data_IF_354305075185
#
_entry.id   IF_354305075185
#
_cell.length_a   1.000
_cell.length_b   1.000
_cell.length_c   1.000
_cell.angle_alpha   90.00
_cell.angle_beta   90.00
_cell.angle_gamma   90.00
#
_symmetry.space_group_name_H-M   'P 1'
#
loop_
_entity.id
_entity.type
_entity.pdbx_description
1 polymer ?
#
# COMPACT_ATOMS: atom_id res chain seq x y z
N UNK A 1 27.31 -3.50 22.75
CA UNK A 1 25.95 -3.56 23.18
C UNK A 1 24.90 -2.65 21.76
N UNK A 2 23.90 -3.96 21.67
CA UNK A 2 23.03 -3.17 20.02
C UNK A 2 21.67 -2.80 20.31
N UNK A 3 21.47 -1.22 20.85
CA UNK A 3 20.24 -0.91 20.80
C UNK A 3 19.19 -1.10 20.21
N UNK A 4 18.15 -1.52 20.12
CA UNK A 4 16.74 -1.91 19.25
C UNK A 4 15.90 -1.07 19.17
N UNK A 5 15.15 -0.16 17.85
CA UNK A 5 14.53 0.81 18.22
C UNK A 5 13.13 0.37 18.92
N UNK A 6 13.16 -0.63 19.34
CA UNK A 6 11.71 -1.26 20.59
C UNK A 6 12.44 -0.89 22.08
N UNK A 7 13.62 -1.00 22.29
CA UNK A 7 13.94 -0.37 23.29
C UNK A 7 13.96 1.18 23.58
N UNK A 8 14.31 1.61 22.81
CA UNK A 8 13.95 3.31 22.68
C UNK A 8 12.87 3.90 22.21
N UNK A 9 11.69 3.54 21.93
CA UNK A 9 10.72 3.32 22.06
C UNK A 9 9.40 3.06 23.12
N UNK A 10 10.14 1.88 23.61
CA UNK A 10 9.58 1.34 25.44
C UNK A 10 10.31 2.26 26.57
N UNK A 11 11.25 3.34 25.70
CA UNK A 11 12.24 4.15 27.14
C UNK A 11 11.43 5.12 27.31
N UNK A 12 11.33 5.68 25.84
CA UNK A 12 10.61 6.92 25.68
C UNK A 12 9.24 7.22 26.33
N UNK A 13 8.22 6.38 26.17
CA UNK A 13 6.97 6.44 26.59
C UNK A 13 6.68 6.51 28.34
N UNK A 14 7.99 6.15 28.96
CA UNK A 14 8.08 6.41 30.48
C UNK A 14 8.62 7.96 31.22
N UNK A 15 9.09 8.54 29.82
CA UNK A 15 9.67 10.04 30.35
C UNK A 15 8.37 10.81 30.34
N UNK A 16 7.47 10.89 29.47
CA UNK A 16 6.32 11.82 29.87
C UNK A 16 5.59 11.20 30.45
N UNK A 17 5.39 10.33 31.14
CA UNK A 17 4.36 9.98 32.51
C UNK A 17 5.19 10.56 33.78
N UNK A 18 5.91 10.99 33.79
CA UNK A 18 7.11 11.33 34.95
C UNK A 18 7.07 12.97 35.17
N UNK A 19 6.32 13.29 34.38
CA UNK A 19 6.29 14.95 34.63
C UNK A 19 4.89 15.22 35.60
N UNK A 20 4.30 14.52 36.14
CA UNK A 20 2.88 15.18 36.79
C UNK A 20 2.74 14.45 38.65
N UNK A 21 4.16 14.41 39.22
CA UNK A 21 3.91 13.95 40.41
C UNK A 21 4.71 15.24 41.25
N UNK A 22 3.98 15.98 42.44
CA UNK A 22 4.21 17.00 42.79
C UNK A 22 5.98 16.93 43.57
N UNK A 23 5.85 18.18 43.62
CA UNK A 23 7.69 18.83 44.23
C UNK A 23 7.71 18.34 45.60
N UNK A 24 7.16 17.54 46.08
CA UNK A 24 6.97 17.28 47.38
C UNK A 24 7.85 15.99 48.11
N UNK A 25 8.34 15.27 46.68
CA UNK A 25 9.03 14.05 47.27
C UNK A 25 10.88 14.17 47.13
N UNK A 26 11.37 15.14 46.98
CA UNK A 26 12.55 15.42 47.36
C UNK A 26 13.24 15.66 48.50
N UNK A 27 12.21 14.74 49.68
CA UNK A 27 12.55 14.49 51.09
C UNK A 27 12.68 12.64 51.87
N UNK A 28 13.52 12.24 51.83
CA UNK A 28 13.71 10.93 52.63
C UNK A 28 13.78 9.77 52.06
N UNK A 29 14.45 9.12 51.24
CA UNK A 29 14.81 7.97 51.96
C UNK A 29 16.14 7.58 51.39
N UNK A 30 17.38 7.89 51.97
CA UNK A 30 18.32 6.93 52.37
C UNK A 30 17.97 5.71 53.62
N UNK A 31 17.73 4.26 52.89
CA UNK A 31 17.68 3.21 53.62
C UNK A 31 18.04 2.27 53.09
N UNK A 32 18.64 1.22 52.89
CA UNK A 32 19.29 0.16 51.74
C UNK A 32 18.15 -0.56 52.53
N UNK A 33 17.47 -1.05 51.55
CA UNK A 33 17.16 -2.78 50.88
C UNK A 33 16.80 -2.61 49.54
N UNK A 34 17.74 -3.24 48.65
CA UNK A 34 17.52 -3.37 47.10
C UNK A 34 16.70 -4.96 47.70
N UNK A 35 15.50 -5.01 47.65
CA UNK A 35 14.28 -5.65 46.73
C UNK A 35 14.54 -5.53 45.12
N UNK A 36 15.39 -6.32 44.74
CA UNK A 36 15.64 -6.75 43.30
C UNK A 36 14.06 -7.25 42.60
N UNK A 37 13.05 -6.55 42.56
CA UNK A 37 11.91 -6.66 41.75
C UNK A 37 12.26 -6.58 40.28
N UNK A 38 11.72 -7.90 39.49
CA UNK A 38 12.49 -8.19 38.68
C UNK A 38 11.60 -8.00 37.39
N UNK A 39 12.65 -7.04 36.78
CA UNK A 39 12.54 -7.21 35.14
C UNK A 39 12.16 -8.52 34.25
N UNK A 40 10.76 -8.84 34.61
CA UNK A 40 9.92 -9.89 33.79
C UNK A 40 8.95 -10.33 33.80
N UNK A 41 8.10 -9.03 33.33
CA UNK A 41 6.61 -9.09 32.97
C UNK A 41 6.47 -8.77 31.31
N UNK A 42 7.10 -8.76 30.26
CA UNK A 42 6.85 -8.48 28.85
C UNK A 42 5.28 -8.91 28.91
N UNK A 43 4.11 -8.01 29.39
CA UNK A 43 2.86 -8.35 29.00
C UNK A 43 3.02 -9.24 27.70
N UNK A 44 2.44 -11.14 28.34
CA UNK A 44 2.64 -11.63 27.30
C UNK A 44 1.03 -11.23 26.79
N UNK A 45 0.95 -10.70 25.15
CA UNK A 45 0.01 -10.84 24.60
C UNK A 45 -1.12 -12.01 24.37
N UNK A 46 -2.16 -11.96 24.90
CA UNK A 46 -3.06 -13.06 24.98
C UNK A 46 -3.01 -13.24 23.47
N UNK A 47 -2.97 -14.53 22.97
CA UNK A 47 -2.91 -15.47 22.25
C UNK A 47 -4.51 -15.26 21.75
N UNK A 48 -4.99 -15.14 20.57
CA UNK A 48 -6.22 -14.39 20.19
C UNK A 48 -6.88 -15.62 20.22
N UNK A 49 -8.21 -15.46 20.78
CA UNK A 49 -8.96 -16.98 20.58
C UNK A 49 -9.47 -17.72 19.42
N UNK A 50 -9.58 -16.48 18.05
CA UNK A 50 -10.23 -16.49 16.42
C UNK A 50 -8.89 -15.99 15.96
N UNK A 51 -8.76 -16.36 14.80
CA UNK A 51 -7.77 -15.29 13.76
C UNK A 51 -8.58 -14.15 13.74
N UNK A 52 -8.15 -13.45 13.20
CA UNK A 52 -8.79 -12.19 12.72
C UNK A 52 -8.31 -11.42 11.36
N UNK A 53 -8.73 -10.87 10.66
CA UNK A 53 -8.56 -10.73 9.06
C UNK A 53 -8.71 -9.16 9.00
N UNK A 54 -7.77 -7.91 8.59
CA UNK A 54 -7.63 -6.75 8.69
C UNK A 54 -7.65 -6.67 7.36
N UNK A 55 -8.47 -5.43 6.46
CA UNK A 55 -8.10 -5.07 5.12
C UNK A 55 -8.88 -4.03 4.76
N UNK A 56 -8.11 -3.44 3.94
CA UNK A 56 -8.77 -2.02 3.26
C UNK A 56 -10.05 -2.44 2.44
N UNK A 57 -9.98 -3.93 1.58
CA UNK A 57 -10.78 -4.03 1.09
C UNK A 57 -12.54 -4.77 1.92
N UNK A 58 -13.57 -4.61 1.48
CA UNK A 58 -14.59 -4.64 2.11
C UNK A 58 -15.76 -4.90 1.42
N UNK A 59 -16.02 -6.51 1.92
CA UNK A 59 -17.83 -6.93 1.55
C UNK A 59 -17.37 -8.28 -0.05
N UNK A 60 -15.72 -8.37 -0.18
CA UNK A 60 -15.75 -9.23 -1.34
C UNK A 60 -15.73 -10.91 -0.91
N UNK A 61 -15.85 -11.77 -1.80
CA UNK A 61 -16.06 -13.21 -1.54
C UNK A 61 -14.54 -13.41 -1.01
N UNK A 62 -14.04 -12.88 -1.89
CA UNK A 62 -11.86 -12.99 -1.14
C UNK A 62 -11.86 -13.20 0.14
N UNK A 63 -12.56 -12.71 0.92
CA UNK A 63 -12.61 -12.11 2.31
C UNK A 63 -13.10 -13.61 3.44
N UNK A 64 -14.37 -13.97 2.27
CA UNK A 64 -14.64 -15.14 3.13
C UNK A 64 -13.86 -16.59 3.15
N UNK A 65 -13.23 -16.63 1.70
CA UNK A 65 -12.58 -17.70 1.49
C UNK A 65 -11.64 -17.90 2.39
N UNK A 66 -10.52 -16.31 2.66
CA UNK A 66 -9.47 -16.37 3.17
C UNK A 66 -9.90 -16.69 4.80
N UNK A 67 -11.24 -16.14 5.20
CA UNK A 67 -11.88 -16.53 6.73
C UNK A 67 -11.78 -18.33 6.90
N UNK A 68 -12.13 -18.64 5.95
CA UNK A 68 -12.67 -20.01 6.24
C UNK A 68 -11.03 -20.86 5.61
N UNK A 69 -10.08 -20.55 5.19
CA UNK A 69 -8.80 -21.38 5.11
C UNK A 69 -8.05 -20.81 6.16
N UNK A 70 -8.44 -19.94 7.00
CA UNK A 70 -7.93 -19.59 8.54
C UNK A 70 -8.73 -20.58 9.39
N UNK A 71 -9.50 -20.80 9.87
CA UNK A 71 -10.73 -21.24 10.20
C UNK A 71 -10.34 -23.44 9.98
N UNK A 72 -9.96 -23.72 9.17
CA UNK A 72 -9.17 -24.77 8.59
C UNK A 72 -7.43 -25.31 8.84
N UNK A 73 -7.30 -23.73 9.54
CA UNK A 73 -6.08 -23.96 9.95
C UNK A 73 -4.87 -23.66 9.02
N UNK A 74 -4.79 -23.39 7.73
CA UNK A 74 -3.97 -22.89 6.66
C UNK A 74 -2.94 -21.93 7.34
N UNK A 75 -2.08 -21.47 6.47
CA UNK A 75 -0.73 -20.90 6.73
C UNK A 75 -1.73 -19.26 6.74
N UNK A 76 -1.07 -17.86 7.34
CA UNK A 76 -1.69 -17.15 7.51
C UNK A 76 -0.86 -16.03 6.24
N UNK A 77 -0.09 -16.48 5.66
CA UNK A 77 0.09 -15.53 4.18
C UNK A 77 -0.51 -16.09 3.22
N UNK A 78 -1.10 -17.30 2.71
CA UNK A 78 -1.56 -17.83 1.90
C UNK A 78 -2.88 -17.23 2.01
N UNK A 79 -3.65 -17.11 3.17
CA UNK A 79 -4.83 -16.67 3.44
C UNK A 79 -5.01 -15.14 3.36
N UNK A 80 -3.70 -14.39 3.54
CA UNK A 80 -4.12 -12.97 3.04
C UNK A 80 -3.46 -13.17 1.56
N UNK A 81 -2.67 -13.59 1.03
CA UNK A 81 -2.40 -13.86 -0.35
C UNK A 81 -3.68 -13.90 -1.37
N UNK A 82 -4.66 -14.77 -0.90
CA UNK A 82 -6.24 -15.15 -1.43
C UNK A 82 -6.57 -13.85 -1.47
N UNK A 83 -6.91 -12.78 -0.66
CA UNK A 83 -7.55 -11.83 -0.85
C UNK A 83 -6.92 -10.71 -1.83
N UNK A 84 -5.58 -10.61 -1.50
CA UNK A 84 -4.60 -9.62 -3.05
C UNK A 84 -4.73 -10.38 -4.22
N UNK A 85 -4.67 -11.01 -4.44
CA UNK A 85 -4.94 -12.40 -5.35
C UNK A 85 -6.37 -11.92 -6.22
N UNK A 86 -7.46 -11.81 -5.24
CA UNK A 86 -8.67 -11.75 -6.12
C UNK A 86 -9.10 -10.19 -6.34
N UNK A 87 -7.92 -9.51 -6.01
CA UNK A 87 -8.19 -7.59 -6.12
C UNK A 87 -7.40 -7.55 -7.77
N UNK A 88 -6.44 -8.34 -7.52
CA UNK A 88 -5.13 -8.41 -8.70
C UNK A 88 -5.45 -8.26 -10.21
N UNK A 89 -6.74 -9.50 -9.69
CA UNK A 89 -7.63 -10.75 -10.73
C UNK A 89 -8.99 -10.41 -11.10
N UNK A 90 -9.22 -8.99 -10.49
CA UNK A 90 -10.61 -7.96 -10.85
C UNK A 90 -10.79 -7.00 -11.85
N UNK A 91 -10.31 -7.29 -12.89
CA UNK A 91 -10.54 -6.16 -14.51
C UNK A 91 -11.33 -5.03 -13.88
N UNK A 92 -12.55 -4.80 -13.13
CA UNK A 92 -13.21 -3.48 -13.03
C UNK A 92 -12.44 -2.50 -11.58
N UNK A 93 -11.50 -3.69 -10.84
CA UNK A 93 -10.73 -2.61 -10.18
C UNK A 93 -9.39 -1.97 -10.85
N UNK A 94 -9.49 -0.76 -11.21
CA UNK A 94 -8.43 -0.02 -11.66
C UNK A 94 -7.66 0.39 -10.87
N UNK A 95 -6.82 0.00 -9.54
CA UNK A 95 -6.59 0.48 -8.38
C UNK A 95 -5.36 -0.77 -8.30
N UNK A 96 -5.82 -1.75 -8.68
CA UNK A 96 -4.71 -3.05 -8.13
C UNK A 96 -4.60 -4.14 -9.67
N UNK A 97 -3.61 -4.52 -9.69
CA UNK A 97 -2.95 -5.82 -11.04
C UNK A 97 -3.84 -5.39 -12.32
N UNK A 98 -4.79 -6.11 -12.73
CA UNK A 98 -5.17 -6.22 -13.85
C UNK A 98 -6.01 -5.27 -14.28
N UNK A 99 -5.98 -4.02 -15.10
CA UNK A 99 -6.98 -3.31 -15.27
C UNK A 99 -6.14 -2.18 -14.50
N UNK A 100 -5.31 -1.69 -13.67
CA UNK A 100 -4.49 -0.39 -12.72
C UNK A 100 -4.35 0.30 -14.00
N UNK A 101 -4.40 1.68 -13.36
CA UNK A 101 -3.96 2.64 -14.14
C UNK A 101 -2.60 2.66 -14.60
N UNK A 102 -2.65 2.92 -16.01
CA UNK A 102 -1.11 3.07 -16.06
C UNK A 102 -0.70 4.53 -15.85
N UNK A 103 1.06 4.43 -15.98
CA UNK A 103 2.03 5.38 -15.90
C UNK A 103 1.89 6.63 -16.87
N UNK A 104 2.95 7.50 -17.05
CA UNK A 104 2.50 8.51 -18.17
C UNK A 104 2.25 8.18 -19.29
N UNK A 105 3.42 6.94 -19.96
CA UNK A 105 3.49 6.52 -21.05
C UNK A 105 2.50 5.12 -21.38
N UNK A 106 1.71 5.09 -20.57
CA UNK A 106 0.60 3.86 -21.18
C UNK A 106 1.36 2.70 -20.11
N UNK A 107 2.23 2.49 -19.45
CA UNK A 107 2.78 1.17 -18.97
C UNK A 107 2.08 0.81 -17.58
N UNK A 108 1.54 -0.23 -17.53
CA UNK A 108 0.81 -0.85 -16.12
C UNK A 108 1.62 -1.28 -15.36
N UNK A 109 2.52 -0.58 -14.19
CA UNK A 109 3.55 -1.27 -13.32
C UNK A 109 3.02 -0.98 -12.16
N UNK A 110 3.38 -2.46 -11.16
CA UNK A 110 2.72 -2.87 -9.90
C UNK A 110 3.55 -3.22 -8.92
N UNK A 111 3.52 -3.06 -7.79
CA UNK A 111 4.17 -3.13 -6.82
C UNK A 111 3.36 -4.25 -6.07
N UNK A 112 3.91 -5.02 -5.14
CA UNK A 112 3.16 -5.52 -3.79
C UNK A 112 4.76 -6.08 -2.78
N UNK A 113 4.09 -6.52 -2.03
CA UNK A 113 4.83 -7.03 -0.72
C UNK A 113 4.18 -8.29 0.09
N UNK A 114 5.04 -8.89 1.15
CA UNK A 114 4.20 -9.79 1.70
C UNK A 114 5.32 -9.92 2.61
N UNK A 115 5.10 -10.16 4.16
CA UNK A 115 5.58 -10.84 5.52
C UNK A 115 4.89 -11.84 5.83
N UNK A 116 5.87 -12.90 5.88
CA UNK A 116 5.21 -14.45 7.15
C UNK A 116 5.99 -13.94 8.53
N UNK A 117 4.68 -13.68 9.25
CA UNK A 117 4.92 -13.45 10.99
C UNK A 117 5.86 -14.46 11.62
N UNK A 118 5.47 -15.84 11.74
CA UNK A 118 5.72 -17.30 12.30
C UNK A 118 7.56 -17.17 11.35
N UNK A 119 7.81 -16.91 10.25
CA UNK A 119 9.33 -17.14 10.35
C UNK A 119 9.79 -15.85 10.14
N UNK A 120 9.22 -14.94 10.36
CA UNK A 120 9.60 -13.37 9.68
C UNK A 120 10.43 -13.53 8.47
N UNK A 121 9.73 -14.40 7.75
CA UNK A 121 10.55 -14.15 6.40
C UNK A 121 9.84 -12.95 5.30
N UNK A 122 10.32 -12.19 4.02
CA UNK A 122 8.99 -11.12 3.90
C UNK A 122 9.91 -11.24 2.62
N UNK A 123 9.25 -10.99 1.47
CA UNK A 123 9.47 -10.27 0.05
C UNK A 123 8.65 -9.65 -0.76
N UNK A 124 9.18 -8.66 -2.01
CA UNK A 124 8.58 -7.25 -2.60
C UNK A 124 8.77 -7.39 -3.52
N UNK A 125 7.91 -7.05 -4.49
CA UNK A 125 8.50 -6.57 -5.92
C UNK A 125 7.81 -5.02 -6.25
N UNK A 126 8.68 -4.33 -7.17
CA UNK A 126 8.35 -3.04 -7.20
C UNK A 126 8.42 -2.66 -8.85
N UNK A 127 7.87 -1.74 -9.55
CA UNK A 127 7.39 -1.39 -11.20
C UNK A 127 7.71 -3.07 -11.74
N UNK A 128 6.82 -3.75 -11.26
CA UNK A 128 6.53 -5.25 -12.09
C UNK A 128 5.59 -4.54 -13.56
N UNK A 129 5.90 -4.90 -15.08
CA UNK A 129 5.44 -4.72 -16.17
C UNK A 129 4.63 -6.31 -16.04
N UNK A 130 4.15 -6.43 -17.01
CA UNK A 130 3.26 -7.71 -17.94
C UNK A 130 3.01 -8.76 -17.27
N UNK A 131 3.26 -8.62 -15.39
CA UNK A 131 2.74 -9.77 -14.51
C UNK A 131 1.67 -9.38 -13.65
N UNK A 132 0.11 -10.24 -13.92
CA UNK A 132 -0.79 -9.61 -13.39
C UNK A 132 -0.79 -10.02 -11.70
N UNK A 133 -0.24 -11.22 -10.99
CA UNK A 133 -0.36 -11.93 -9.85
C UNK A 133 0.94 -11.27 -9.55
N UNK A 134 1.50 -10.32 -8.77
CA UNK A 134 2.26 -9.61 -8.67
C UNK A 134 2.73 -9.40 -6.95
N UNK A 135 1.18 -9.86 -6.30
CA UNK A 135 1.67 -10.57 -4.63
C UNK A 135 2.53 -12.07 -4.38
N UNK A 136 2.03 -12.74 -5.75
CA UNK A 136 2.44 -14.35 -5.47
C UNK A 136 3.89 -14.07 -5.84
N UNK A 137 4.26 -12.92 -6.84
CA UNK A 137 5.31 -12.94 -7.06
C UNK A 137 6.27 -12.39 -5.75
N UNK A 138 6.01 -11.72 -5.27
CA UNK A 138 6.40 -11.29 -3.89
C UNK A 138 6.56 -12.41 -2.76
N UNK A 139 6.07 -13.05 -2.70
CA UNK A 139 5.78 -14.49 -1.88
C UNK A 139 7.10 -15.10 -2.37
N UNK A 140 7.16 -15.58 -3.86
CA UNK A 140 8.41 -16.50 -4.47
C UNK A 140 9.61 -15.43 -4.37
N UNK A 141 9.29 -14.06 -3.88
CA UNK A 141 11.00 -13.57 -3.79
C UNK A 141 11.36 -13.90 -2.48
N UNK A 142 10.37 -14.28 -1.47
CA UNK A 142 10.71 -14.74 -0.24
C UNK A 142 11.30 -16.04 -0.23
N UNK A 143 10.52 -16.89 -0.94
CA UNK A 143 10.66 -18.72 -0.98
C UNK A 143 12.12 -18.93 -1.39
N UNK A 144 12.12 -18.19 -2.63
CA UNK A 144 13.32 -18.58 -3.39
C UNK A 144 14.24 -17.66 -4.23
N UNK A 145 14.71 -16.92 -3.44
CA UNK A 145 15.82 -16.28 -3.30
C UNK A 145 16.21 -15.66 -1.80
N UNK A 146 17.86 -15.13 -1.73
CA UNK A 146 18.14 -14.59 -0.69
C UNK A 146 17.96 -13.33 -0.12
N UNK A 147 17.06 -12.64 -1.29
CA UNK A 147 16.88 -11.08 -1.64
C UNK A 147 15.20 -10.98 -0.76
N UNK A 148 15.50 -9.67 -0.56
CA UNK A 148 13.59 -9.75 0.23
C UNK A 148 13.05 -8.70 -0.90
N UNK A 149 14.10 -7.74 -2.05
CA UNK A 149 13.23 -7.14 -2.76
C UNK A 149 13.78 -7.20 -4.69
N UNK A 150 12.89 -7.38 -5.37
CA UNK A 150 13.18 -7.54 -6.93
C UNK A 150 12.37 -5.99 -7.84
N UNK A 151 13.15 -5.47 -8.36
CA UNK A 151 12.33 -4.29 -9.13
C UNK A 151 12.54 -4.66 -10.20
N UNK A 152 11.69 -3.54 -11.13
CA UNK A 152 11.67 -3.27 -12.70
C UNK A 152 11.72 -4.77 -13.24
N UNK A 153 12.38 -4.78 -14.98
CA UNK A 153 12.33 -5.94 -15.26
C UNK A 153 12.90 -6.89 -15.17
N UNK A 154 13.90 -6.48 -13.99
CA UNK A 154 14.47 -7.72 -13.18
C UNK A 154 13.75 -8.40 -12.54
N UNK A 155 12.31 -8.32 -11.77
CA UNK A 155 11.27 -8.74 -10.92
C UNK A 155 10.72 -9.30 -12.12
N UNK A 156 10.20 -8.78 -13.71
CA UNK A 156 9.66 -9.44 -14.28
C UNK A 156 10.54 -10.35 -14.69
N UNK A 157 11.79 -10.73 -14.92
CA UNK A 157 12.13 -11.43 -15.64
C UNK A 157 11.93 -12.88 -14.89
N UNK A 158 12.60 -12.65 -13.24
CA UNK A 158 12.16 -13.85 -12.33
C UNK A 158 10.47 -14.26 -12.30
N UNK A 159 9.54 -13.62 -12.35
CA UNK A 159 8.59 -14.10 -12.39
C UNK A 159 8.18 -15.16 -13.52
N UNK A 160 8.98 -14.73 -15.18
CA UNK A 160 8.65 -15.79 -16.26
C UNK A 160 9.28 -16.60 -15.76
N UNK A 161 10.27 -17.08 -14.73
CA UNK A 161 11.26 -17.90 -14.41
C UNK A 161 10.58 -18.74 -13.60
N UNK A 162 9.76 -18.27 -12.70
CA UNK A 162 8.96 -19.23 -11.49
C UNK A 162 7.60 -19.31 -12.16
N UNK A 163 7.30 -19.23 -13.89
CA UNK A 163 6.37 -19.67 -14.67
C UNK A 163 5.31 -18.88 -14.28
N UNK A 164 5.18 -17.64 -14.25
CA UNK A 164 4.21 -16.70 -14.64
C UNK A 164 4.09 -16.07 -16.43
N UNK A 165 3.06 -15.96 -16.88
CA UNK A 165 2.94 -15.81 -17.37
C UNK A 165 3.20 -14.33 -17.88
N UNK A 166 3.45 -13.66 -18.96
CA UNK A 166 3.54 -12.21 -19.75
C UNK A 166 1.90 -12.20 -20.40
N UNK A 167 1.41 -11.17 -19.67
CA UNK A 167 0.12 -10.40 -20.45
C UNK A 167 0.19 -9.02 -20.35
N UNK A 168 -0.91 -8.67 -20.90
CA UNK A 168 -1.07 -6.91 -21.29
C UNK A 168 -1.90 -7.09 -19.99
N UNK A 169 -1.89 -6.17 -19.14
CA UNK A 169 -2.36 -5.62 -18.08
C UNK A 169 -3.26 -4.37 -18.34
N UNK A 170 -3.19 -3.59 -19.39
CA UNK A 170 -3.49 -2.30 -19.90
C UNK A 170 -5.22 -2.94 -20.02
N UNK A 171 -6.04 -2.58 -19.40
CA UNK A 171 -7.82 -2.97 -19.85
C UNK A 171 -8.19 -1.94 -21.06
N UNK A 172 -8.65 -2.21 -21.77
CA UNK A 172 -9.69 -0.59 -22.64
C UNK A 172 -9.82 0.33 -21.68
N UNK A 173 -11.30 -0.33 -20.49
CA UNK A 173 -11.61 0.79 -20.19
C UNK A 173 -10.50 1.99 -19.41
N UNK A 174 -9.12 1.03 -18.65
CA UNK A 174 -8.65 1.66 -18.42
C UNK A 174 -7.25 2.93 -19.26
N UNK A 175 -7.60 2.35 -20.13
CA UNK A 175 -6.94 3.47 -21.80
C UNK A 175 -7.31 3.79 -21.85
N UNK A 176 -8.49 4.29 -22.12
CA UNK A 176 -9.59 5.45 -22.71
C UNK A 176 -9.84 6.37 -21.53
N UNK A 177 -9.21 5.78 -20.32
CA UNK A 177 -9.26 7.23 -18.98
C UNK A 177 -7.83 7.81 -19.10
N UNK A 178 -6.57 7.03 -19.29
CA UNK A 178 -5.23 7.40 -19.75
C UNK A 178 -5.37 8.16 -20.89
N UNK A 179 -6.30 8.25 -22.02
CA UNK A 179 -6.19 9.26 -23.09
C UNK A 179 -6.87 10.04 -22.71
N UNK A 180 -7.97 9.90 -22.34
CA UNK A 180 -8.58 11.37 -21.54
C UNK A 180 -7.84 12.33 -20.37
N UNK A 181 -6.67 11.51 -19.75
CA UNK A 181 -5.88 11.92 -19.01
C UNK A 181 -5.03 12.43 -19.56
N UNK A 182 -4.43 12.15 -21.01
CA UNK A 182 -3.50 12.76 -21.55
C UNK A 182 -3.66 13.86 -22.68
N UNK A 183 -5.13 13.91 -22.78
CA UNK A 183 -5.54 15.10 -23.26
C UNK A 183 -6.25 16.17 -22.33
N UNK A 184 -5.93 16.27 -21.45
CA UNK A 184 -6.11 16.88 -20.56
C UNK A 184 -5.32 17.72 -19.97
N UNK A 185 -4.12 17.27 -19.94
CA UNK A 185 -2.81 16.58 -19.52
C UNK A 185 -2.23 17.93 -18.77
N UNK A 186 -2.18 17.41 -17.81
CA UNK A 186 -1.61 18.81 -16.18
C UNK A 186 -0.66 19.90 -16.17
N UNK A 187 -1.22 21.09 -16.26
CA UNK A 187 -0.59 22.21 -16.08
C UNK A 187 -0.71 22.29 -14.76
N UNK A 188 -0.44 21.15 -13.70
CA UNK A 188 -0.62 20.85 -12.50
C UNK A 188 0.50 20.35 -11.71
N UNK A 189 1.17 19.90 -12.65
CA UNK A 189 2.69 19.24 -11.99
C UNK A 189 3.33 19.93 -11.27
N UNK A 190 3.48 19.63 -9.97
CA UNK A 190 4.82 20.65 -9.24
C UNK A 190 6.38 19.60 -9.79
N UNK A 191 6.79 20.13 -10.44
CA UNK A 191 8.49 20.09 -10.52
C UNK A 191 9.32 20.87 -9.86
N UNK A 192 8.69 21.48 -8.58
CA UNK A 192 9.76 22.74 -8.24
C UNK A 192 10.47 21.57 -6.77
N UNK A 193 10.38 22.59 -6.06
CA UNK A 193 11.81 21.87 -4.60
C UNK A 193 10.52 21.15 -3.81
N UNK A 194 11.05 20.10 -2.85
CA UNK A 194 9.70 19.22 -2.30
C UNK A 194 9.49 20.23 -0.42
N UNK A 195 8.23 19.65 -0.10
CA UNK A 195 7.53 20.05 0.57
C UNK A 195 8.66 20.57 2.39
N UNK A 196 10.09 20.19 2.04
CA UNK A 196 11.18 20.28 2.92
C UNK A 196 11.65 21.69 2.52
N UNK A 197 11.61 22.26 1.24
CA UNK A 197 12.41 23.38 0.94
C UNK A 197 11.55 24.60 0.97
N UNK A 198 12.61 25.81 1.50
CA UNK A 198 12.16 26.89 1.64
C UNK A 198 11.20 27.38 0.63
N UNK A 199 11.60 27.01 -0.42
CA UNK A 199 10.99 27.36 -2.00
C UNK A 199 9.59 26.87 -2.43
N UNK A 200 8.94 25.68 -1.57
CA UNK A 200 8.12 24.91 -1.98
C UNK A 200 6.50 26.02 -1.84
N UNK A 201 5.70 25.67 -2.80
CA UNK A 201 4.67 26.51 -2.83
C UNK A 201 3.24 25.18 -3.25
N UNK A 202 2.29 25.46 -2.40
CA UNK A 202 1.21 24.28 -2.38
C UNK A 202 0.68 24.29 -3.51
N UNK A 203 0.69 23.39 -4.63
CA UNK A 203 -0.17 23.61 -6.06
C UNK A 203 -1.52 24.56 -5.69
N UNK A 204 -1.35 25.91 -6.54
CA UNK A 204 -2.67 26.43 -6.48
C UNK A 204 -3.95 25.47 -7.38
N UNK A 205 -4.99 24.89 -7.10
CA UNK A 205 -6.42 24.57 -7.81
C UNK A 205 -6.22 26.04 -8.98
N UNK A 206 -6.88 25.28 -10.14
CA UNK A 206 -6.84 26.31 -11.19
C UNK A 206 -8.20 26.98 -10.68
N UNK A 207 -8.49 28.54 -10.86
CA UNK A 207 -9.71 29.18 -10.77
C UNK A 207 -10.72 28.53 -11.35
N UNK A 208 -10.51 27.84 -12.22
CA UNK A 208 -12.10 26.99 -12.68
C UNK A 208 -12.60 26.18 -11.39
N UNK A 209 -13.63 26.39 -10.85
CA UNK A 209 -14.78 25.66 -10.19
C UNK A 209 -14.44 23.76 -10.49
N UNK A 210 -14.49 23.56 -9.06
CA UNK A 210 -14.10 21.99 -9.18
C UNK A 210 -15.22 21.15 -10.52
N UNK A 211 -16.42 21.83 -10.16
CA UNK A 211 -17.92 21.15 -10.76
C UNK A 211 -17.80 21.73 -12.00
N UNK A 212 -17.30 22.66 -12.29
CA UNK A 212 -16.68 23.30 -14.66
C UNK A 212 -15.82 22.17 -14.72
N UNK A 213 -15.13 21.86 -14.39
CA UNK A 213 -13.43 20.38 -14.96
C UNK A 213 -14.59 19.70 -15.03
N UNK A 214 -15.23 19.08 -13.64
CA UNK A 214 -15.76 17.91 -13.62
C UNK A 214 -16.55 17.45 -14.74
N UNK A 215 -17.79 18.85 -14.73
CA UNK A 215 -19.01 19.00 -15.92
C UNK A 215 -17.89 18.14 -17.69
N UNK A 216 -16.36 19.43 -17.58
CA UNK A 216 -15.89 19.24 -19.19
C UNK A 216 -15.07 17.71 -19.06
N UNK A 217 -14.75 17.23 -17.79
CA UNK A 217 -14.47 15.53 -17.65
C UNK A 217 -15.58 14.67 -18.10
N UNK A 218 -16.35 15.12 -17.87
CA UNK A 218 -17.51 13.71 -17.86
C UNK A 218 -18.17 14.15 -19.42
N UNK A 219 -18.10 15.03 -19.83
CA UNK A 219 -18.27 15.22 -21.58
C UNK A 219 -17.37 14.80 -22.42
N UNK A 220 -15.98 14.79 -21.84
CA UNK A 220 -15.25 14.48 -23.09
C UNK A 220 -15.02 13.20 -22.53
N UNK A 221 -15.18 12.62 -21.72
CA UNK A 221 -15.05 11.24 -21.55
C UNK A 221 -16.52 10.58 -22.27
N UNK A 222 -17.57 11.16 -22.48
CA UNK A 222 -18.47 10.84 -23.49
C UNK A 222 -17.94 10.58 -25.08
N UNK A 223 -17.00 11.84 -25.30
CA UNK A 223 -16.48 12.27 -26.67
C UNK A 223 -15.12 10.98 -27.15
N UNK A 224 -14.80 10.42 -25.70
CA UNK A 224 -13.54 9.23 -25.72
C UNK A 224 -14.11 7.81 -25.63
N UNK A 225 -16.05 7.85 -25.67
CA UNK A 225 -16.45 6.55 -25.79
C UNK A 225 -16.36 5.41 -24.44
N UNK A 226 -16.18 6.24 -23.46
CA UNK A 226 -16.27 5.90 -22.03
C UNK A 226 -17.70 5.45 -21.80
N UNK A 227 -18.48 4.20 -21.17
CA UNK A 227 -19.71 3.68 -20.96
C UNK A 227 -19.97 4.69 -20.01
N UNK A 228 -21.94 5.10 -19.80
CA UNK A 228 -22.29 6.28 -19.25
C UNK A 228 -22.07 5.77 -17.80
N UNK A 229 -21.86 4.50 -16.67
CA UNK A 229 -21.87 4.20 -15.37
C UNK A 229 -20.26 4.52 -14.79
N UNK A 230 -18.96 4.86 -16.05
CA UNK A 230 -18.03 4.53 -15.65
C UNK A 230 -17.34 6.32 -15.89
N UNK A 231 -18.16 7.44 -16.37
CA UNK A 231 -17.55 8.20 -16.94
C UNK A 231 -17.45 10.06 -15.59
N UNK A 232 -18.39 9.54 -14.87
CA UNK A 232 -18.39 10.04 -13.67
C UNK A 232 -16.61 9.32 -12.78
N UNK A 233 -16.51 8.28 -12.43
CA UNK A 233 -15.50 7.65 -12.23
C UNK A 233 -14.02 8.24 -12.77
N UNK A 234 -14.48 8.11 -14.06
CA UNK A 234 -13.25 8.44 -14.86
C UNK A 234 -12.04 9.89 -14.70
N UNK A 235 -14.07 11.00 -14.36
CA UNK A 235 -13.56 12.63 -13.96
C UNK A 235 -12.82 12.65 -12.82
N UNK A 236 -13.14 11.64 -11.77
CA UNK A 236 -12.74 11.61 -10.12
C UNK A 236 -11.11 11.28 -10.32
N UNK A 237 -11.15 9.73 -11.02
CA UNK A 237 -9.66 9.76 -11.15
C UNK A 237 -8.46 10.84 -11.45
N UNK A 238 -9.46 11.47 -13.23
CA UNK A 238 -8.51 12.51 -13.52
C UNK A 238 -8.01 13.72 -12.55
N UNK A 239 -9.06 13.95 -11.21
CA UNK A 239 -9.12 14.91 -10.43
C UNK A 239 -8.53 14.29 -9.33
N UNK A 240 -8.56 13.41 -8.66
CA UNK A 240 -8.43 13.10 -7.59
C UNK A 240 -7.88 11.39 -7.52
N UNK A 241 -6.61 11.04 -7.89
CA UNK A 241 -6.05 9.31 -8.46
C UNK A 241 -5.90 8.96 -7.17
N UNK A 242 -6.33 7.79 -6.92
CA UNK A 242 -6.47 7.19 -5.53
C UNK A 242 -5.09 6.50 -5.33
N UNK A 243 -4.15 6.24 -6.23
CA UNK A 243 -2.62 5.53 -5.53
C UNK A 243 -1.34 6.56 -5.81
N UNK A 244 -1.95 7.58 -5.20
CA UNK A 244 -0.99 8.95 -5.66
C UNK A 244 -1.29 9.46 -7.45
N UNK A 245 -0.36 10.31 -7.14
CA UNK A 245 -0.50 10.94 -9.37
C UNK A 245 -0.22 9.67 -9.66
N UNK A 246 -1.11 9.85 -10.52
CA UNK A 246 -0.64 9.24 -12.71
C UNK A 246 0.40 9.13 -12.75
N UNK A 247 0.88 10.44 -12.62
CA UNK A 247 1.94 10.95 -12.69
C UNK A 247 3.52 10.74 -12.13
N UNK A 248 3.59 9.50 -11.68
CA UNK A 248 5.16 8.78 -11.45
C UNK A 248 5.19 7.74 -12.41
N UNK A 249 6.23 8.21 -13.37
CA UNK A 249 7.30 7.24 -13.87
C UNK A 249 7.96 6.87 -13.13
N UNK A 250 8.08 5.31 -12.89
CA UNK A 250 8.98 4.59 -12.37
C UNK A 250 10.32 5.18 -13.02
#
# INVERSE_FOLDING_TARGET
MWFSRRDFLSSAAVTTASLAFSRDAIAQRQNGNQSSMGLSQTRELLKPKQPVIITKVTGKQSIDQAWQMLKDGQDTLDAVLQVAKAQEDDPNDQTVGLGGLPNEEGVVELDSCCMHGPTRKAGSVGGVRNIKNVCLVARDVMRHTGHVMLCGEGAERFAVAMGYSRENLLTEPSRKMWLLWKETNSTQDWWGPGPDDSHWKTPEPPHITLERKRKKLIKLAADFGIEPGLRERAAEYILFPPSGTIHVSA
#
